data_IF_044243631181
#
_entry.id   IF_044243631181
#
_cell.length_a   1.000
_cell.length_b   1.000
_cell.length_c   1.000
_cell.angle_alpha   90.00
_cell.angle_beta   90.00
_cell.angle_gamma   90.00
#
_symmetry.space_group_name_H-M   'P 1'
#
loop_
_entity.id
_entity.type
_entity.pdbx_description
1 polymer ?
#
# COMPACT_ATOMS: atom_id res chain seq x y z
N UNK A 1 25.92 -5.68 -11.76
CA UNK A 1 24.92 -6.83 -11.61
C UNK A 1 24.81 -6.20 -10.15
N UNK A 2 25.30 -6.57 -9.41
CA UNK A 2 24.82 -5.74 -7.81
C UNK A 2 23.73 -4.71 -8.50
N UNK A 3 24.17 -3.73 -8.84
CA UNK A 3 22.92 -2.71 -8.84
C UNK A 3 21.77 -3.31 -9.57
N UNK A 4 21.89 -4.19 -10.19
CA UNK A 4 20.12 -4.73 -10.99
C UNK A 4 19.39 -5.07 -9.24
N UNK A 5 20.25 -5.66 -8.66
CA UNK A 5 19.25 -6.20 -7.66
C UNK A 5 18.76 -5.15 -6.82
N UNK A 6 19.22 -4.23 -6.70
CA UNK A 6 18.63 -2.79 -6.39
C UNK A 6 17.77 -2.06 -7.04
N UNK A 7 17.51 -1.79 -8.02
CA UNK A 7 16.58 -1.44 -9.07
C UNK A 7 15.30 -2.19 -8.56
N UNK A 8 15.24 -3.35 -8.64
CA UNK A 8 14.19 -4.15 -8.08
C UNK A 8 13.80 -4.19 -6.78
N UNK A 9 14.38 -3.21 -5.89
CA UNK A 9 13.81 -3.37 -4.47
C UNK A 9 12.39 -2.06 -4.59
N UNK A 10 11.42 -2.56 -4.24
CA UNK A 10 10.46 -1.55 -4.47
C UNK A 10 10.06 -1.08 -3.25
N UNK A 11 9.81 0.18 -3.55
CA UNK A 11 9.12 1.38 -2.65
C UNK A 11 7.62 1.16 -2.50
N UNK A 12 7.71 0.99 -0.83
CA UNK A 12 6.03 0.78 -0.58
C UNK A 12 5.74 1.70 0.30
N UNK A 13 4.58 2.96 0.05
CA UNK A 13 4.09 3.56 0.93
C UNK A 13 3.11 3.39 1.86
N UNK A 14 3.40 3.99 2.99
CA UNK A 14 2.29 3.28 4.20
C UNK A 14 1.75 4.71 4.74
N UNK A 15 0.40 4.57 4.44
CA UNK A 15 -0.59 5.72 5.12
C UNK A 15 -1.21 5.65 6.41
N UNK A 16 -0.79 5.69 7.44
CA UNK A 16 -1.87 5.74 8.57
C UNK A 16 -1.61 6.51 9.89
N UNK A 17 -2.74 7.26 11.00
CA UNK A 17 -2.39 7.86 11.63
C UNK A 17 -1.30 7.51 12.82
N UNK A 18 -1.77 5.94 13.09
CA UNK A 18 -1.32 5.74 13.94
C UNK A 18 0.15 4.77 13.92
N UNK A 19 1.33 5.74 15.00
CA UNK A 19 2.72 5.69 14.76
C UNK A 19 3.14 4.12 15.49
N UNK A 20 2.30 3.47 15.86
CA UNK A 20 2.67 1.92 16.19
C UNK A 20 2.55 1.14 14.76
N UNK A 21 1.62 1.59 14.50
CA UNK A 21 1.06 0.90 13.21
C UNK A 21 2.49 0.97 11.56
N UNK A 22 2.68 2.41 11.99
CA UNK A 22 4.17 3.36 10.76
C UNK A 22 5.03 2.03 11.00
N UNK A 23 5.24 2.09 12.30
CA UNK A 23 6.77 1.73 12.93
C UNK A 23 6.60 -0.22 12.92
N UNK A 24 5.40 -0.66 12.86
CA UNK A 24 5.74 -2.01 12.71
C UNK A 24 5.62 -2.27 11.26
N UNK A 25 4.72 -1.62 10.53
CA UNK A 25 5.20 -2.32 9.29
C UNK A 25 5.80 -1.74 8.44
N UNK A 26 6.93 -0.81 8.49
CA UNK A 26 8.21 -0.52 8.25
C UNK A 26 8.90 -1.83 8.90
N UNK A 27 9.04 -1.79 9.74
CA UNK A 27 10.13 -3.10 10.18
C UNK A 27 9.55 -4.59 9.23
N UNK A 28 8.44 -4.77 9.39
CA UNK A 28 8.02 -6.20 8.76
C UNK A 28 8.72 -5.67 7.01
N UNK A 29 8.28 -4.59 6.46
CA UNK A 29 8.63 -4.48 5.36
C UNK A 29 9.82 -4.66 5.12
N UNK A 30 11.12 -4.07 5.78
CA UNK A 30 12.57 -3.85 5.77
C UNK A 30 12.65 -5.63 5.80
N UNK A 31 12.51 -5.88 6.70
CA UNK A 31 12.78 -7.50 7.15
C UNK A 31 12.38 -8.55 5.76
N UNK A 32 11.57 -8.31 4.98
CA UNK A 32 11.31 -8.84 3.43
C UNK A 32 11.61 -8.39 2.41
N UNK A 33 12.63 -7.25 2.49
CA UNK A 33 13.55 -6.85 1.37
C UNK A 33 12.96 -5.71 0.76
N UNK A 34 11.82 -5.31 1.07
CA UNK A 34 11.07 -3.95 0.55
C UNK A 34 11.38 -2.91 1.23
N UNK A 35 11.77 -1.66 0.05
CA UNK A 35 11.82 -0.14 1.13
C UNK A 35 10.63 -0.09 1.78
N UNK A 36 10.85 1.17 2.04
CA UNK A 36 9.44 1.64 2.95
C UNK A 36 9.38 3.19 3.20
N UNK A 37 8.27 3.81 3.08
CA UNK A 37 7.89 5.35 3.37
C UNK A 37 6.85 5.36 4.21
N UNK A 38 6.75 6.05 5.37
CA UNK A 38 5.70 6.26 6.19
C UNK A 38 5.22 7.50 6.31
N UNK A 39 3.88 7.83 6.36
CA UNK A 39 3.33 8.54 6.34
C UNK A 39 2.24 8.97 7.31
N UNK A 40 1.97 10.25 7.76
CA UNK A 40 0.78 10.04 9.11
C UNK A 40 -0.58 11.05 8.26
N UNK A 41 -0.11 11.60 6.83
CA UNK A 41 -1.65 11.45 6.34
C UNK A 41 -1.24 11.63 4.85
N UNK A 42 -2.61 11.80 4.18
CA UNK A 42 -2.61 11.69 2.91
C UNK A 42 -1.61 12.54 2.10
N UNK A 43 -1.79 13.86 2.60
CA UNK A 43 -1.43 15.34 2.36
C UNK A 43 0.06 15.43 2.19
N UNK A 44 1.02 14.02 3.56
CA UNK A 44 2.09 14.08 3.56
C UNK A 44 2.58 13.18 2.30
N UNK A 45 2.04 11.85 2.37
CA UNK A 45 1.96 11.28 0.86
C UNK A 45 2.19 12.08 -0.18
N UNK A 46 1.07 13.15 -1.08
CA UNK A 46 1.53 13.65 -1.94
C UNK A 46 2.22 14.47 -1.98
N UNK A 47 2.98 15.29 -1.01
CA UNK A 47 4.07 16.23 -0.74
C UNK A 47 5.46 15.29 -1.25
N UNK A 48 5.21 13.89 -0.88
CA UNK A 48 6.28 13.13 -1.12
C UNK A 48 7.43 13.26 -2.41
N UNK A 49 8.42 13.35 -2.45
CA UNK A 49 9.31 13.83 -3.49
C UNK A 49 9.46 12.29 -4.47
N UNK A 50 9.22 10.98 -3.79
CA UNK A 50 9.25 10.26 -4.17
C UNK A 50 7.88 9.06 -4.63
N UNK A 51 6.99 9.86 -4.73
CA UNK A 51 5.97 9.47 -5.46
C UNK A 51 5.25 9.07 -6.58
N UNK A 52 6.48 9.01 -7.35
CA UNK A 52 6.69 8.74 -8.51
C UNK A 52 7.36 7.08 -8.70
N UNK A 53 8.06 7.22 -7.58
CA UNK A 53 9.10 5.76 -7.59
C UNK A 53 8.28 4.74 -6.69
N UNK A 54 6.56 5.09 -6.06
CA UNK A 54 5.94 4.12 -5.02
C UNK A 54 5.24 3.10 -5.83
N UNK A 55 5.89 1.60 -5.71
CA UNK A 55 5.04 0.53 -6.47
C UNK A 55 3.94 0.35 -6.28
N UNK A 56 3.69 -0.01 -4.30
CA UNK A 56 2.56 0.03 -3.93
C UNK A 56 2.35 0.66 -2.46
N UNK A 57 1.07 1.02 -2.43
CA UNK A 57 0.23 2.27 -1.10
C UNK A 57 -0.34 1.41 -0.37
N UNK A 58 0.02 1.04 1.07
CA UNK A 58 -0.84 0.40 2.11
C UNK A 58 -1.75 1.59 2.63
N UNK A 59 -2.81 1.88 2.95
CA UNK A 59 -3.43 2.66 3.35
C UNK A 59 -4.61 3.03 4.27
N UNK A 60 -4.47 3.54 5.21
CA UNK A 60 -5.52 3.62 6.47
C UNK A 60 -6.54 3.96 5.78
N UNK A 61 -7.93 3.65 5.41
CA UNK A 61 -9.07 4.03 5.32
C UNK A 61 -9.76 5.25 6.40
N UNK A 62 -9.47 5.31 7.49
CA UNK A 62 -9.99 6.35 8.41
C UNK A 62 -8.76 7.31 8.71
N UNK A 63 -8.46 8.10 8.79
CA UNK A 63 -7.66 9.35 8.42
C UNK A 63 -8.63 10.74 8.91
N UNK A 64 -8.05 11.53 9.62
CA UNK A 64 -8.26 12.87 9.83
C UNK A 64 -7.97 13.02 8.33
N UNK A 65 -8.94 14.24 7.52
CA UNK A 65 -8.41 15.18 7.06
C UNK A 65 -9.01 14.39 5.56
N UNK A 66 -8.16 14.10 4.63
CA UNK A 66 -8.49 13.45 3.28
C UNK A 66 -8.73 11.95 3.77
N UNK A 67 -9.78 11.40 3.12
CA UNK A 67 -9.75 10.08 3.75
C UNK A 67 -9.61 9.04 2.50
N UNK A 68 -9.50 7.44 2.78
CA UNK A 68 -8.48 6.88 1.49
C UNK A 68 -9.06 6.38 0.42
N UNK A 69 -10.99 6.92 0.59
CA UNK A 69 -11.48 6.70 -1.05
C UNK A 69 -11.01 8.16 -1.78
N UNK A 70 -11.07 9.35 -1.24
CA UNK A 70 -10.37 10.25 -1.62
C UNK A 70 -9.55 10.19 -2.53
N UNK A 71 -8.51 9.63 -1.51
CA UNK A 71 -7.11 9.88 -1.94
C UNK A 71 -6.85 9.15 -3.13
N UNK A 72 -7.66 7.91 -3.14
CA UNK A 72 -7.34 6.84 -4.52
C UNK A 72 -8.21 7.51 -5.42
N UNK A 73 -8.86 8.25 -5.68
CA UNK A 73 -9.25 9.33 -6.62
C UNK A 73 -8.40 9.80 -6.81
N UNK A 74 -8.28 10.81 -6.13
CA UNK A 74 -6.89 11.89 -6.81
C UNK A 74 -5.91 11.23 -7.34
N UNK A 75 -5.34 10.22 -6.76
CA UNK A 75 -4.61 9.58 -7.63
C UNK A 75 -4.58 8.74 -8.73
N UNK A 76 -6.06 8.55 -9.11
CA UNK A 76 -6.60 7.85 -10.49
C UNK A 76 -6.53 9.14 -11.31
N UNK A 77 -7.06 10.16 -10.56
CA UNK A 77 -7.39 11.88 -11.79
C UNK A 77 -6.23 12.03 -12.23
N UNK A 78 -5.02 11.52 -11.49
CA UNK A 78 -3.57 12.36 -11.34
C UNK A 78 -2.98 10.90 -12.45
N UNK A 79 -3.78 10.38 -12.89
CA UNK A 79 -3.11 9.52 -14.02
C UNK A 79 -2.03 8.00 -13.25
N UNK A 80 -2.26 8.33 -12.10
CA UNK A 80 -1.50 7.57 -11.40
C UNK A 80 -2.06 6.36 -10.76
N UNK A 81 -1.10 5.36 -11.20
CA UNK A 81 -2.09 3.61 -11.32
C UNK A 81 -1.30 3.07 -10.05
N UNK A 82 -1.07 3.62 -9.10
CA UNK A 82 -0.42 2.95 -7.71
C UNK A 82 -1.60 1.77 -7.17
N UNK A 83 -1.08 0.21 -7.21
CA UNK A 83 -1.70 -0.51 -6.73
C UNK A 83 -2.19 -0.05 -5.02
N UNK A 84 -3.39 -0.15 -4.88
CA UNK A 84 -4.07 0.12 -3.17
C UNK A 84 -4.04 -1.08 -2.23
N UNK A 85 -3.41 -1.15 -1.39
CA UNK A 85 -4.07 -2.29 0.03
C UNK A 85 -4.79 -1.30 0.86
N UNK A 86 -6.31 -1.56 0.89
CA UNK A 86 -6.52 -0.89 2.14
C UNK A 86 -6.70 -1.64 3.73
N UNK A 87 -6.31 -0.88 4.56
CA UNK A 87 -6.55 -1.41 5.96
C UNK A 87 -7.67 -0.53 6.73
N UNK A 88 -8.02 -1.46 7.89
CA UNK A 88 -9.07 -0.66 8.45
C UNK A 88 -9.62 -1.28 9.76
N UNK A 89 -9.62 -0.99 11.06
CA UNK A 89 -9.65 -0.88 12.16
C UNK A 89 -11.34 -1.40 12.17
N UNK A 90 -12.33 -1.22 11.49
CA UNK A 90 -13.50 -1.32 11.38
C UNK A 90 -13.88 -2.41 10.34
N UNK A 91 -15.15 -3.11 10.52
CA UNK A 91 -15.03 -4.09 9.39
C UNK A 91 -16.40 -3.08 8.57
N UNK A 92 -16.00 -2.81 7.70
CA UNK A 92 -17.00 -1.97 6.53
C UNK A 92 -17.02 -2.00 5.23
N UNK A 93 -18.28 -2.97 5.31
CA UNK A 93 -18.46 -3.62 3.84
C UNK A 93 -18.45 -3.20 3.11
N UNK A 94 -19.19 -1.90 2.97
CA UNK A 94 -19.95 -0.96 2.16
C UNK A 94 -18.35 -0.42 1.52
N UNK A 95 -17.54 -0.51 2.42
CA UNK A 95 -16.35 0.70 1.99
C UNK A 95 -15.44 -0.34 1.04
N UNK A 96 -15.35 -1.21 1.87
CA UNK A 96 -14.81 -2.90 0.86
C UNK A 96 -15.34 -2.93 -0.34
N UNK A 97 -16.44 -3.29 -0.83
CA UNK A 97 -17.34 -3.55 -2.04
C UNK A 97 -17.00 -1.91 -2.71
N UNK A 98 -16.52 -0.71 -2.21
CA UNK A 98 -16.32 -0.03 -2.83
C UNK A 98 -15.26 0.55 -3.37
N UNK A 99 -14.11 0.13 -2.43
CA UNK A 99 -12.78 0.05 -2.97
C UNK A 99 -12.04 -1.23 -3.65
N UNK A 100 -12.60 -1.93 -3.92
CA UNK A 100 -12.50 -3.34 -4.78
C UNK A 100 -12.81 -2.68 -5.88
N UNK A 101 -14.30 -2.21 -6.01
CA UNK A 101 -14.56 -2.16 -7.24
C UNK A 101 -13.98 -1.11 -8.11
N UNK A 102 -13.22 -0.02 -7.28
CA UNK A 102 -12.36 1.27 -7.98
C UNK A 102 -11.12 0.70 -8.09
N UNK A 103 -10.54 -0.38 -7.82
CA UNK A 103 -9.54 -0.66 -8.14
C UNK A 103 -8.97 -1.23 -7.38
N UNK A 104 -8.76 -0.99 -6.48
CA UNK A 104 -8.14 -1.75 -5.05
C UNK A 104 -7.68 -3.04 -5.19
N UNK A 105 -6.50 -3.39 -4.82
CA UNK A 105 -5.99 -4.52 -4.45
C UNK A 105 -6.18 -5.94 -3.79
N UNK A 106 -6.67 -5.22 -2.31
CA UNK A 106 -7.19 -5.81 -1.43
C UNK A 106 -7.95 -5.04 -0.24
N UNK A 107 -8.39 -5.05 0.18
CA UNK A 107 -8.92 -4.68 1.89
C UNK A 107 -8.37 -5.35 2.89
N UNK A 108 -7.54 -5.20 3.88
CA UNK A 108 -7.36 -5.82 5.10
C UNK A 108 -7.64 -5.27 6.42
N UNK A 109 -9.24 -6.07 7.24
CA UNK A 109 -9.11 -5.57 8.54
C UNK A 109 -8.10 -5.91 9.57
N UNK A 110 -8.05 -4.72 10.56
CA UNK A 110 -6.67 -4.79 11.27
C UNK A 110 -7.82 -5.28 12.72
N UNK A 111 -6.85 -6.30 13.41
CA UNK A 111 -5.35 -7.04 13.23
C UNK A 111 -5.70 -7.74 11.86
N UNK A 112 -4.66 -7.69 11.19
CA UNK A 112 -3.72 -8.40 10.38
C UNK A 112 -3.25 -9.45 10.07
N UNK A 113 -2.66 -10.46 9.12
CA UNK A 113 -1.46 -11.45 9.89
C UNK A 113 -0.40 -10.57 8.86
N UNK A 114 0.93 -10.75 9.45
CA UNK A 114 1.77 -10.39 8.50
C UNK A 114 1.85 -11.14 7.17
N UNK A 115 1.19 -12.58 7.23
CA UNK A 115 1.44 -13.54 5.98
C UNK A 115 0.56 -12.73 5.16
N UNK A 116 -0.46 -11.90 5.56
CA UNK A 116 -1.87 -11.85 4.30
C UNK A 116 -1.11 -10.44 3.70
N UNK A 117 -0.66 -9.50 4.68
CA UNK A 117 -0.54 -8.46 4.51
C UNK A 117 0.88 -8.59 2.94
N UNK A 118 1.56 -9.60 3.63
CA UNK A 118 2.57 -9.56 2.70
C UNK A 118 2.28 -10.61 1.21
N UNK A 119 1.39 -11.45 1.30
CA UNK A 119 0.79 -11.92 -0.07
C UNK A 119 0.08 -10.53 -0.90
N UNK A 120 -0.41 -10.04 -0.17
CA UNK A 120 -1.20 -8.64 -1.08
C UNK A 120 -0.46 -7.89 -1.22
N UNK A 121 0.58 -7.71 -0.93
CA UNK A 121 2.05 -6.73 -1.35
C UNK A 121 1.99 -7.36 -2.63
N UNK A 122 2.25 -8.69 -2.48
CA UNK A 122 3.00 -9.26 -4.16
C UNK A 122 1.89 -9.17 -5.01
N UNK A 123 0.81 -9.55 -4.68
CA UNK A 123 -0.31 -9.17 -5.49
C UNK A 123 -0.04 -7.97 -6.35
N UNK A 124 -0.07 -7.12 -5.58
CA UNK A 124 -0.17 -5.56 -5.76
C UNK A 124 1.47 -5.47 -6.83
N UNK A 125 2.30 -5.89 -6.36
CA UNK A 125 3.36 -5.94 -7.34
C UNK A 125 3.58 -6.54 -8.32
N UNK A 126 2.62 -7.82 -8.49
CA UNK A 126 2.90 -8.64 -10.02
C UNK A 126 3.78 -9.00 -9.44
N UNK A 127 4.83 -9.33 -8.48
CA UNK A 127 5.86 -10.26 -9.21
C UNK A 127 5.51 -11.87 -8.68
N UNK A 128 4.75 -12.19 -8.22
CA UNK A 128 4.06 -13.29 -7.31
C UNK A 128 3.29 -13.83 -8.41
N UNK A 129 2.46 -13.55 -9.24
CA UNK A 129 1.67 -13.72 -10.16
C UNK A 129 2.74 -14.27 -11.58
N UNK A 130 3.60 -13.72 -11.69
CA UNK A 130 4.42 -14.11 -12.75
C UNK A 130 5.13 -15.05 -12.50
N UNK A 131 5.77 -14.97 -11.11
CA UNK A 131 6.36 -16.14 -10.86
C UNK A 131 5.68 -17.38 -10.92
N UNK A 132 4.21 -17.31 -10.40
CA UNK A 132 3.40 -18.70 -10.91
C UNK A 132 3.10 -19.14 -11.60
N UNK A 133 3.39 -17.92 -12.91
CA UNK A 133 2.64 -18.44 -14.05
C UNK A 133 3.19 -18.25 -15.25
N UNK A 134 4.55 -19.23 -15.16
CA UNK A 134 5.35 -19.31 -16.01
C UNK A 134 5.25 -19.99 -17.22
N UNK A 135 4.07 -20.73 -17.17
CA UNK A 135 3.71 -21.34 -18.49
C UNK A 135 2.36 -20.28 -18.31
#
# INVERSE_FOLDING_TARGET
MSQQVNVLVALIAIVDDDQSVREAMTSLLKANGYRAEVFASAEGLLASPHLDETKCLILDVQMPGMNGLELQRLLASDDRRIPIIFISAHDQQDFRKQAIRSGAIDFLPKPFSEAALLRAIRSALGTGDEAQNPG
#
